data_IF_887400888829
#
_entry.id   IF_887400888829
#
_cell.length_a   1.000
_cell.length_b   1.000
_cell.length_c   1.000
_cell.angle_alpha   90.00
_cell.angle_beta   90.00
_cell.angle_gamma   90.00
#
_symmetry.space_group_name_H-M   'P 1'
#
loop_
_entity.id
_entity.type
_entity.pdbx_description
1 polymer ?
#
# COMPACT_ATOMS: atom_id res chain seq x y z
N UNK A 1 1.70 -33.89 6.47
CA UNK A 1 0.34 -33.60 6.84
C UNK A 1 -0.34 -31.96 6.85
N UNK A 2 0.87 -30.76 6.79
CA UNK A 2 0.72 -29.02 6.83
C UNK A 2 0.38 -28.65 5.55
N UNK A 3 0.35 -28.99 4.44
CA UNK A 3 0.15 -28.96 3.28
C UNK A 3 -0.87 -27.84 3.14
N UNK A 4 -2.42 -28.92 3.59
CA UNK A 4 -3.51 -28.04 3.33
C UNK A 4 -3.52 -26.59 4.08
N UNK A 5 -3.25 -26.49 5.17
CA UNK A 5 -3.28 -24.98 6.23
C UNK A 5 -2.35 -23.95 5.20
N UNK A 6 -0.98 -23.80 4.98
CA UNK A 6 -0.84 -22.93 4.06
C UNK A 6 -1.20 -22.30 3.02
N UNK A 7 -2.08 -23.05 2.29
CA UNK A 7 -3.19 -23.08 0.74
C UNK A 7 -3.88 -22.10 1.92
N UNK A 8 -4.62 -22.46 2.84
CA UNK A 8 -5.86 -21.70 4.02
C UNK A 8 -5.47 -20.29 3.76
N UNK A 9 -4.22 -20.15 4.27
CA UNK A 9 -3.77 -18.48 4.48
C UNK A 9 -3.76 -17.74 3.61
N UNK A 10 -3.13 -17.95 2.30
CA UNK A 10 -2.92 -17.66 1.28
C UNK A 10 -4.20 -17.43 0.36
N UNK A 11 -5.27 -18.30 0.20
CA UNK A 11 -5.92 -18.35 -0.16
C UNK A 11 -7.20 -17.24 0.39
N UNK A 12 -6.86 -16.82 1.46
CA UNK A 12 -8.09 -16.18 2.45
C UNK A 12 -7.56 -14.63 2.29
N UNK A 13 -5.83 -14.36 2.23
CA UNK A 13 -5.44 -13.28 2.15
C UNK A 13 -5.88 -12.67 0.68
N UNK A 14 -5.62 -13.72 -0.48
CA UNK A 14 -5.85 -13.56 -1.53
C UNK A 14 -7.35 -13.08 -2.23
N UNK A 15 -8.55 -13.67 -0.91
CA UNK A 15 -10.11 -13.57 -1.06
C UNK A 15 -10.38 -11.96 -0.43
N UNK A 16 -9.32 -11.56 0.81
CA UNK A 16 -9.49 -10.34 1.37
C UNK A 16 -8.64 -9.44 0.59
N UNK A 17 -7.61 -9.58 -0.40
CA UNK A 17 -7.27 -8.43 -0.99
C UNK A 17 -8.70 -8.45 -2.27
N UNK A 18 -8.96 -9.36 -2.62
CA UNK A 18 -10.07 -8.59 -3.78
C UNK A 18 -11.64 -8.19 -3.37
N UNK A 19 -11.55 -8.41 -2.40
CA UNK A 19 -12.85 -7.67 -1.48
C UNK A 19 -12.52 -6.07 -1.30
N UNK A 20 -11.01 -6.01 -1.04
CA UNK A 20 -10.39 -4.82 -1.12
C UNK A 20 -10.15 -4.11 -2.10
N UNK A 21 -10.02 -4.58 -2.82
CA UNK A 21 -10.19 -3.97 -4.45
C UNK A 21 -11.62 -3.35 -4.98
N UNK A 22 -12.65 -4.80 -4.46
CA UNK A 22 -14.03 -3.82 -5.23
C UNK A 22 -14.40 -3.12 -4.13
N UNK A 23 -13.75 -3.25 -2.71
CA UNK A 23 -14.56 -1.50 -2.08
C UNK A 23 -13.56 -0.16 -2.34
N UNK A 24 -12.70 -0.52 -2.91
CA UNK A 24 -12.24 0.73 -3.60
C UNK A 24 -12.68 1.32 -4.78
N UNK A 25 -13.60 0.23 -5.81
CA UNK A 25 -14.21 1.01 -6.84
C UNK A 25 -15.46 1.50 -6.56
N UNK A 26 -15.89 1.00 -5.26
CA UNK A 26 -17.08 0.97 -4.52
C UNK A 26 -17.24 2.91 -3.86
N UNK A 27 -16.18 2.77 -3.51
CA UNK A 27 -15.98 4.28 -2.67
C UNK A 27 -15.15 5.12 -3.76
N UNK A 28 -14.73 4.74 -4.95
CA UNK A 28 -14.36 5.66 -6.58
C UNK A 28 -15.48 6.39 -6.94
N UNK A 29 -16.44 5.11 -6.80
CA UNK A 29 -17.90 5.51 -7.34
C UNK A 29 -18.48 6.38 -6.57
N UNK A 30 -19.11 6.74 -5.59
CA UNK A 30 -19.28 7.39 -4.58
C UNK A 30 -18.59 8.98 -4.17
N UNK A 31 -17.08 9.04 -4.16
CA UNK A 31 -16.35 10.16 -4.71
C UNK A 31 -16.58 10.48 -5.78
N UNK A 32 -16.78 9.83 -6.93
CA UNK A 32 -16.96 10.78 -8.31
C UNK A 32 -18.38 11.42 -8.22
N UNK A 33 -19.44 10.57 -7.44
CA UNK A 33 -20.81 11.75 -7.89
C UNK A 33 -20.86 12.12 -6.54
N UNK A 34 -20.33 12.22 -5.72
CA UNK A 34 -20.17 13.47 -5.17
C UNK A 34 -19.90 14.99 -5.41
N UNK A 35 -18.58 14.62 -6.53
CA UNK A 35 -18.00 15.30 -7.43
C UNK A 35 -18.69 15.91 -8.71
N UNK A 36 -19.88 15.04 -9.02
CA UNK A 36 -20.62 15.71 -10.50
C UNK A 36 -21.79 16.52 -9.61
N UNK A 37 -22.14 16.01 -8.68
CA UNK A 37 -23.34 16.80 -7.93
C UNK A 37 -22.92 18.13 -7.14
N UNK A 38 -21.78 18.13 -6.48
CA UNK A 38 -21.19 19.62 -6.09
C UNK A 38 -21.86 19.02 -4.84
N UNK A 39 -21.52 17.63 -4.14
CA UNK A 39 -22.28 17.65 -2.81
C UNK A 39 -21.33 17.97 -1.63
N UNK A 40 -20.93 18.89 -1.30
CA UNK A 40 -19.63 19.80 -0.49
C UNK A 40 -19.95 19.12 0.95
N UNK A 41 -21.48 18.88 1.31
CA UNK A 41 -21.60 18.65 2.49
C UNK A 41 -21.68 17.24 2.76
N UNK A 42 -21.21 16.04 1.88
CA UNK A 42 -21.08 15.19 1.75
C UNK A 42 -19.34 14.45 1.90
N UNK A 43 -18.50 15.59 1.87
CA UNK A 43 -17.28 15.50 1.79
C UNK A 43 -16.52 15.18 2.94
N UNK A 44 -16.58 15.35 3.61
CA UNK A 44 -16.54 15.44 5.14
C UNK A 44 -16.25 13.92 5.45
N UNK A 45 -17.77 13.22 5.40
CA UNK A 45 -18.54 12.23 5.37
C UNK A 45 -17.83 10.99 4.41
N UNK A 46 -17.97 11.37 3.27
CA UNK A 46 -16.75 10.15 2.41
C UNK A 46 -15.78 10.20 2.51
N UNK A 47 -15.15 11.15 3.07
CA UNK A 47 -13.66 11.45 3.46
C UNK A 47 -13.08 10.07 4.77
N UNK A 48 -13.84 10.35 5.65
CA UNK A 48 -13.52 9.80 6.88
C UNK A 48 -14.21 8.24 6.86
N UNK A 49 -15.37 7.70 5.88
CA UNK A 49 -15.39 6.80 5.04
C UNK A 49 -14.01 5.99 4.58
N UNK A 50 -13.62 6.67 3.82
CA UNK A 50 -12.31 5.73 3.08
C UNK A 50 -10.98 5.75 3.99
N UNK A 51 -11.10 6.58 5.11
CA UNK A 51 -10.10 6.47 6.19
C UNK A 51 -10.61 5.53 6.81
N UNK A 52 -11.79 5.05 7.34
CA UNK A 52 -12.10 3.97 8.55
C UNK A 52 -12.06 2.69 7.32
N UNK A 53 -12.94 2.77 6.32
CA UNK A 53 -12.44 1.79 4.95
C UNK A 53 -10.60 1.22 5.16
N UNK A 54 -9.91 1.93 5.08
CA UNK A 54 -8.40 1.70 4.81
C UNK A 54 -7.76 1.27 6.29
N UNK A 55 -8.42 1.95 7.53
CA UNK A 55 -8.05 0.89 9.16
C UNK A 55 -8.72 -0.20 8.79
N UNK A 56 -9.66 -0.52 8.48
CA UNK A 56 -10.15 -1.53 8.69
C UNK A 56 -9.24 -3.04 7.61
N UNK A 57 -9.44 -2.47 6.33
CA UNK A 57 -8.58 -3.41 5.63
C UNK A 57 -7.11 -3.46 6.24
N UNK A 58 -6.14 -2.19 6.84
CA UNK A 58 -4.77 -2.54 7.72
C UNK A 58 -5.11 -3.82 9.17
N UNK A 59 -6.20 -3.05 9.38
CA UNK A 59 -6.14 -4.07 10.67
C UNK A 59 -6.96 -5.65 10.58
N UNK A 60 -7.51 -6.01 9.71
CA UNK A 60 -7.67 -7.35 9.12
C UNK A 60 -6.52 -7.64 8.89
N UNK A 61 -5.94 -7.56 7.80
CA UNK A 61 -4.55 -7.58 6.87
C UNK A 61 -3.70 -8.19 8.60
N UNK A 62 -3.38 -7.09 8.97
CA UNK A 62 -2.58 -7.40 10.56
C UNK A 62 -2.56 -8.84 11.12
N UNK A 63 -3.81 -9.25 11.52
CA UNK A 63 -4.41 -10.72 11.91
C UNK A 63 -3.64 -11.82 10.83
N UNK A 64 -3.35 -11.82 9.71
CA UNK A 64 -3.17 -12.51 8.55
C UNK A 64 -1.82 -12.44 9.18
N UNK A 65 -0.82 -11.34 8.25
CA UNK A 65 0.51 -11.20 7.91
C UNK A 65 1.50 -11.68 9.43
N UNK A 66 0.83 -11.52 10.74
CA UNK A 66 1.23 -12.28 12.28
C UNK A 66 1.42 -13.73 11.82
N UNK A 67 -0.03 -13.96 10.90
CA UNK A 67 0.55 -15.61 11.31
C UNK A 67 1.42 -16.10 9.75
N UNK A 68 1.48 -15.37 8.83
CA UNK A 68 2.17 -15.90 7.74
C UNK A 68 2.68 -14.56 6.89
N UNK A 69 3.92 -14.28 7.64
CA UNK A 69 4.28 -12.49 6.76
C UNK A 69 5.20 -12.52 5.70
N UNK A 70 6.07 -13.89 5.28
CA UNK A 70 6.37 -13.91 4.04
C UNK A 70 5.62 -14.07 2.93
N UNK A 71 4.45 -14.74 3.08
CA UNK A 71 3.74 -14.40 1.43
C UNK A 71 3.24 -12.77 1.54
N UNK A 72 3.55 -11.98 2.25
CA UNK A 72 3.17 -10.26 2.34
C UNK A 72 4.34 -9.56 1.69
N UNK A 73 5.22 -9.91 1.50
CA UNK A 73 6.35 -9.73 1.06
C UNK A 73 6.58 -10.41 -0.20
N UNK A 74 6.10 -11.86 -0.64
CA UNK A 74 5.98 -12.10 -1.84
C UNK A 74 4.45 -12.68 -2.47
N UNK A 75 3.29 -11.85 -2.34
CA UNK A 75 2.33 -11.85 -2.61
C UNK A 75 2.02 -12.84 -3.69
N UNK A 76 1.02 -14.37 -4.04
CA UNK A 76 1.11 -14.76 -5.19
C UNK A 76 -0.22 -14.70 -5.33
N UNK A 77 -0.98 -13.27 -4.81
CA UNK A 77 -2.25 -12.84 -5.47
C UNK A 77 -2.20 -11.94 -6.18
N UNK A 78 -1.10 -11.24 -6.31
CA UNK A 78 -0.64 -9.88 -7.27
C UNK A 78 0.25 -10.33 -8.03
N UNK A 79 -0.22 -9.62 -9.52
CA UNK A 79 0.37 -9.39 -10.22
C UNK A 79 2.46 -9.39 -10.39
N UNK A 80 2.68 -9.37 -11.30
CA UNK A 80 4.10 -9.48 -11.13
C UNK A 80 4.57 -8.16 -11.09
N UNK A 81 4.02 -7.12 -12.15
CA UNK A 81 3.76 -5.78 -12.07
C UNK A 81 3.48 -4.74 -10.66
N UNK A 82 2.58 -5.22 -10.18
CA UNK A 82 2.21 -4.99 -8.80
C UNK A 82 3.44 -5.66 -7.46
N UNK A 83 3.83 -6.89 -7.44
CA UNK A 83 4.46 -7.26 -6.59
C UNK A 83 5.57 -6.39 -6.78
N UNK A 84 6.43 -6.47 -7.70
CA UNK A 84 7.54 -5.63 -8.18
C UNK A 84 7.80 -4.24 -7.76
N UNK A 85 6.33 -3.65 -7.56
CA UNK A 85 6.26 -2.56 -7.23
C UNK A 85 6.07 -2.10 -5.58
N UNK A 86 5.81 -3.28 -5.04
CA UNK A 86 5.68 -2.79 -3.30
C UNK A 86 6.79 -2.93 -2.84
N UNK A 87 6.89 -1.84 -1.59
CA UNK A 87 7.68 -1.73 -1.33
C UNK A 87 7.51 -2.69 0.34
N UNK A 88 6.89 -2.83 1.65
CA UNK A 88 6.86 -3.44 2.92
C UNK A 88 5.12 -3.76 2.79
N UNK A 89 4.89 -4.77 1.94
CA UNK A 89 3.65 -5.81 1.73
C UNK A 89 2.45 -4.25 1.06
N UNK A 90 2.98 -3.26 0.69
CA UNK A 90 1.98 -2.00 0.03
C UNK A 90 2.61 -1.21 -0.25
N UNK A 91 1.96 -0.16 -1.12
CA UNK A 91 2.74 1.01 -1.52
C UNK A 91 3.64 1.58 -0.76
N UNK A 92 4.60 2.34 -1.55
CA UNK A 92 5.50 3.29 -0.29
C UNK A 92 4.30 4.63 -0.21
N UNK A 93 4.10 4.91 0.96
CA UNK A 93 3.76 6.07 1.42
C UNK A 93 4.06 7.69 0.31
N UNK A 94 5.28 7.86 0.51
CA UNK A 94 5.79 8.92 -0.87
C UNK A 94 5.29 8.63 -1.74
N UNK A 95 4.40 8.00 -2.83
CA UNK A 95 3.61 7.77 -3.63
C UNK A 95 2.60 8.63 -3.39
N UNK A 96 1.88 9.05 -2.65
CA UNK A 96 0.48 9.70 -2.40
C UNK A 96 0.97 11.16 -2.36
N UNK A 97 2.33 11.46 -1.82
CA UNK A 97 2.74 12.90 -2.04
C UNK A 97 3.39 13.52 -3.38
N UNK A 98 4.07 12.12 -4.42
CA UNK A 98 4.31 12.30 -6.07
C UNK A 98 3.01 13.00 -6.98
N UNK A 99 2.15 11.81 -6.40
CA UNK A 99 0.74 12.01 -7.14
C UNK A 99 0.46 13.14 -7.30
N UNK A 100 0.25 13.88 -5.30
CA UNK A 100 -0.11 15.17 -6.03
C UNK A 100 1.21 16.13 -6.56
N UNK A 101 2.47 15.93 -6.50
CA UNK A 101 2.86 16.94 -7.67
C UNK A 101 3.05 16.73 -9.28
N UNK A 102 2.45 15.40 -9.39
CA UNK A 102 2.32 15.09 -10.46
C UNK A 102 0.71 16.18 -10.90
N UNK A 103 -0.28 15.61 -10.11
CA UNK A 103 -1.44 16.61 -10.33
C UNK A 103 -1.43 17.91 -10.44
N UNK A 104 -0.49 18.81 -9.39
CA UNK A 104 -0.77 20.11 -9.47
C UNK A 104 0.35 20.59 -10.84
N UNK A 105 1.29 19.48 -11.26
CA UNK A 105 2.44 20.33 -12.76
C UNK A 105 1.16 19.96 -13.64
N UNK A 106 0.38 18.74 -13.76
CA UNK A 106 -0.39 18.67 -14.98
C UNK A 106 -1.87 19.52 -15.22
N UNK A 107 -2.06 20.00 -14.33
CA UNK A 107 -3.51 20.84 -13.66
C UNK A 107 -3.12 22.13 -14.28
N UNK A 108 -1.99 23.12 -14.33
CA UNK A 108 -1.53 24.05 -14.64
C UNK A 108 -2.30 24.90 -16.02
N UNK A 109 -2.30 23.87 -16.80
CA UNK A 109 -3.11 24.71 -18.42
C UNK A 109 -4.55 24.28 -18.33
N UNK A 110 -5.15 23.18 -17.71
CA UNK A 110 -6.33 23.02 -16.96
C UNK A 110 -7.21 24.23 -16.24
N UNK A 111 -6.27 24.42 -15.30
CA UNK A 111 -6.40 26.38 -14.57
C UNK A 111 -6.65 27.33 -15.09
N UNK A 112 -5.69 27.58 -16.24
CA UNK A 112 -5.94 28.50 -16.46
C UNK A 112 -7.01 28.15 -17.85
N UNK A 113 -7.69 27.29 -18.40
CA UNK A 113 -8.61 27.08 -19.66
C UNK A 113 -9.89 27.71 -18.28
N UNK A 114 -9.86 27.33 -17.56
CA UNK A 114 -11.00 27.42 -16.54
C UNK A 114 -10.93 29.19 -15.75
N UNK A 115 -9.82 29.69 -15.72
CA UNK A 115 -10.03 30.53 -15.29
C UNK A 115 -10.16 31.64 -16.51
N UNK A 116 -10.29 31.12 -17.66
CA UNK A 116 -10.33 32.23 -19.05
C UNK A 116 -12.23 31.70 -19.05
N UNK A 117 -12.48 30.82 -18.96
CA UNK A 117 -14.18 30.27 -18.75
C UNK A 117 -15.07 31.10 -17.53
N UNK A 118 -14.07 31.49 -16.46
CA UNK A 118 -14.84 32.09 -15.70
C UNK A 118 -15.63 30.90 -14.12
N UNK A 119 -14.49 29.19 -14.80
CA UNK A 119 -15.05 28.71 -13.66
C UNK A 119 -14.11 28.31 -12.82
N UNK A 120 -14.49 28.23 -11.72
CA UNK A 120 -13.44 27.68 -10.17
C UNK A 120 -14.16 26.83 -9.59
N UNK A 121 -13.45 26.01 -10.33
CA UNK A 121 -13.35 24.88 -8.95
C UNK A 121 -12.26 24.74 -8.30
N UNK A 122 -12.28 24.57 -6.78
CA UNK A 122 -11.84 24.60 -5.33
C UNK A 122 -11.26 23.12 -5.84
N UNK A 123 -10.20 22.79 -6.47
CA UNK A 123 -9.34 21.69 -6.81
C UNK A 123 -8.01 21.28 -6.05
N UNK A 124 -7.72 20.54 -6.49
CA UNK A 124 -5.62 20.05 -5.73
C UNK A 124 -4.85 20.89 -6.57
N UNK A 125 -5.52 21.46 -7.97
CA UNK A 125 -4.72 22.27 -8.63
C UNK A 125 -4.66 23.93 -7.80
N UNK A 126 -5.50 24.26 -6.95
CA UNK A 126 -5.36 25.63 -5.71
C UNK A 126 -4.56 25.16 -4.84
N UNK A 127 -3.67 24.52 -4.53
CA UNK A 127 -2.62 24.08 -3.46
C UNK A 127 -2.10 26.04 -2.98
N UNK A 128 -2.44 25.82 -2.24
CA UNK A 128 -1.59 27.47 -1.53
C UNK A 128 -0.31 27.15 -1.04
N UNK A 129 0.87 28.14 -1.32
CA UNK A 129 1.47 27.96 -1.09
C UNK A 129 2.05 27.19 1.06
N UNK A 130 1.20 28.04 1.47
CA UNK A 130 1.11 26.85 3.01
C UNK A 130 1.12 25.62 3.46
N UNK A 131 -0.26 24.88 1.84
CA UNK A 131 -0.43 23.71 1.54
C UNK A 131 0.83 23.01 1.44
N UNK A 132 1.38 23.33 0.28
CA UNK A 132 2.79 22.68 -0.04
C UNK A 132 3.98 22.81 0.83
N UNK A 133 4.20 23.91 1.54
CA UNK A 133 5.09 23.98 2.60
C UNK A 133 4.81 22.79 3.28
N UNK A 134 3.43 22.70 3.90
CA UNK A 134 3.34 21.61 4.65
C UNK A 134 3.13 19.84 4.25
N UNK A 135 3.25 19.55 2.77
CA UNK A 135 3.23 18.62 1.96
C UNK A 135 4.57 18.73 2.15
N UNK A 136 5.90 19.39 1.60
CA UNK A 136 7.57 19.10 1.55
C UNK A 136 7.48 18.67 3.21
N UNK A 137 7.26 19.29 3.84
CA UNK A 137 7.20 19.07 5.19
C UNK A 137 7.41 17.50 5.99
N UNK A 138 6.08 16.83 5.51
CA UNK A 138 5.28 15.70 5.37
C UNK A 138 5.82 14.66 4.79
N UNK A 139 6.73 15.27 3.70
CA UNK A 139 6.82 14.52 2.54
C UNK A 139 9.12 13.86 3.18
N UNK A 140 9.33 15.13 3.34
CA UNK A 140 10.87 14.81 4.13
C UNK A 140 10.39 14.11 5.21
N UNK A 141 9.75 14.10 6.13
CA UNK A 141 9.61 13.21 7.36
C UNK A 141 8.92 11.53 6.95
N UNK A 142 8.25 11.34 5.96
CA UNK A 142 7.99 10.42 5.23
C UNK A 142 8.73 9.63 4.76
N UNK A 143 9.80 10.39 3.61
CA UNK A 143 11.25 9.47 3.41
C UNK A 143 12.01 8.98 4.09
N UNK A 144 12.46 9.70 5.07
CA UNK A 144 12.83 9.89 6.11
C UNK A 144 12.65 8.05 7.08
N UNK A 145 11.90 8.51 7.50
CA UNK A 145 10.37 7.16 7.77
C UNK A 145 11.04 5.99 6.79
N UNK A 146 10.96 6.12 5.89
CA UNK A 146 10.38 4.90 5.05
C UNK A 146 12.10 4.11 4.50
N UNK A 147 13.33 4.90 4.52
CA UNK A 147 14.51 4.63 4.05
C UNK A 147 15.10 4.11 6.22
N UNK A 148 14.71 4.50 6.94
CA UNK A 148 15.09 3.93 8.22
C UNK A 148 14.84 2.39 8.11
N UNK A 149 12.99 1.98 7.86
CA UNK A 149 12.43 0.98 7.51
C UNK A 149 12.98 0.06 6.20
N UNK A 150 13.30 0.63 5.52
CA UNK A 150 13.84 -0.41 4.16
C UNK A 150 15.72 -0.24 4.42
N UNK A 151 16.23 0.29 5.13
CA UNK A 151 17.35 -0.24 5.79
C UNK A 151 17.17 -1.53 6.61
N UNK A 152 16.19 -1.58 7.95
CA UNK A 152 15.86 -2.74 8.18
C UNK A 152 15.48 -4.56 7.36
N UNK A 153 14.60 -4.05 6.53
CA UNK A 153 14.37 -4.65 5.52
C UNK A 153 15.58 -5.72 4.78
N UNK A 154 16.47 -4.37 4.18
CA UNK A 154 17.70 -5.04 4.07
C UNK A 154 18.67 -5.70 4.94
N UNK A 155 18.99 -5.19 5.99
CA UNK A 155 19.36 -5.96 7.48
C UNK A 155 18.36 -7.68 7.20
N UNK A 156 17.10 -7.64 7.34
CA UNK A 156 16.45 -9.09 7.42
C UNK A 156 17.23 -9.86 6.25
N UNK A 157 17.26 -9.67 5.24
CA UNK A 157 17.45 -10.01 4.30
C UNK A 157 18.77 -10.91 3.85
N UNK A 158 19.81 -9.98 4.77
CA UNK A 158 20.88 -10.37 5.27
C UNK A 158 21.42 -11.59 6.40
N UNK A 159 20.40 -11.31 7.63
CA UNK A 159 20.40 -11.84 8.66
C UNK A 159 19.88 -13.54 8.20
N UNK A 160 19.44 -13.90 6.76
CA UNK A 160 19.17 -15.08 6.72
C UNK A 160 20.70 -16.22 6.83
N UNK A 161 21.49 -15.07 6.20
CA UNK A 161 22.91 -15.98 5.82
C UNK A 161 23.62 -15.84 7.03
N UNK A 162 23.41 -15.26 8.18
CA UNK A 162 23.64 -14.89 9.98
C UNK A 162 23.15 -16.02 10.89
N UNK A 163 23.83 -16.17 12.17
CA UNK A 163 23.09 -16.49 13.07
C UNK A 163 22.05 -16.49 13.35
N UNK A 164 21.04 -17.73 14.20
CA UNK A 164 21.40 -18.57 14.70
C UNK A 164 21.45 -19.82 12.59
N UNK A 165 20.56 -19.46 11.72
CA UNK A 165 20.37 -20.29 10.55
C UNK A 165 21.33 -20.56 9.73
N UNK A 166 22.74 -19.80 9.48
CA UNK A 166 23.93 -20.49 8.90
C UNK A 166 25.06 -21.37 9.77
N UNK A 167 24.61 -21.41 11.00
CA UNK A 167 25.37 -22.60 11.77
C UNK A 167 24.32 -23.85 12.15
N UNK A 168 23.33 -23.62 12.31
CA UNK A 168 22.69 -24.91 12.07
C UNK A 168 22.64 -25.38 10.64
N UNK A 169 22.36 -24.79 9.44
CA UNK A 169 22.38 -25.10 8.22
C UNK A 169 24.27 -25.82 7.73
N UNK A 170 25.01 -25.16 8.61
CA UNK A 170 26.33 -25.94 8.50
C UNK A 170 26.45 -27.26 8.76
N UNK A 171 25.47 -27.04 10.44
CA UNK A 171 25.64 -28.56 11.58
C UNK A 171 25.10 -29.71 10.92
N UNK A 172 24.05 -29.68 9.81
CA UNK A 172 23.50 -30.53 9.13
C UNK A 172 24.04 -31.10 8.11
N UNK A 173 23.58 -32.60 8.55
CA UNK A 173 23.93 -33.68 7.19
C UNK A 173 23.41 -33.51 6.78
N UNK A 174 23.84 -34.42 4.99
CA UNK A 174 23.55 -34.30 3.98
C UNK A 174 22.05 -34.66 3.86
N UNK A 175 21.81 -35.56 4.47
CA UNK A 175 20.73 -36.95 4.81
C UNK A 175 19.17 -35.73 5.76
N UNK A 176 19.95 -35.04 6.76
CA UNK A 176 19.31 -34.10 7.35
C UNK A 176 18.69 -33.09 6.16
N UNK A 177 19.21 -32.71 5.59
CA UNK A 177 18.81 -31.35 4.67
C UNK A 177 17.22 -31.47 4.00
N UNK A 178 16.40 -30.24 4.25
CA UNK A 178 15.16 -30.44 3.60
C UNK A 178 14.41 -31.16 5.13
N UNK A 179 14.98 -31.81 5.96
CA UNK A 179 14.11 -32.24 7.05
C UNK A 179 13.53 -31.61 7.89
N UNK A 180 12.30 -31.41 8.64
CA UNK A 180 11.97 -30.66 10.02
C UNK A 180 12.86 -30.65 10.84
N UNK A 181 13.76 -29.53 11.23
CA UNK A 181 14.40 -29.05 12.59
C UNK A 181 13.50 -28.01 13.58
N UNK A 182 13.55 -28.17 14.61
CA UNK A 182 12.87 -27.66 15.65
C UNK A 182 13.75 -26.53 15.93
N UNK A 183 15.02 -26.15 15.68
CA UNK A 183 15.52 -25.36 16.08
C UNK A 183 15.59 -24.31 14.77
N UNK A 184 15.46 -24.79 13.41
CA UNK A 184 15.91 -24.08 12.53
C UNK A 184 14.27 -23.03 12.52
N UNK A 185 12.76 -23.87 12.46
CA UNK A 185 11.77 -23.20 12.45
C UNK A 185 11.71 -22.20 13.66
N UNK A 186 11.94 -22.36 14.81
CA UNK A 186 12.41 -21.36 15.86
C UNK A 186 12.98 -19.65 15.47
N UNK A 187 13.95 -20.57 14.45
CA UNK A 187 14.59 -18.98 14.02
C UNK A 187 14.09 -18.49 12.90
N UNK A 188 13.52 -19.23 12.18
CA UNK A 188 12.21 -18.94 10.81
C UNK A 188 11.33 -17.85 11.78
N UNK A 189 10.74 -18.54 12.50
CA UNK A 189 9.66 -17.76 13.22
C UNK A 189 9.87 -16.37 14.07
N UNK A 190 11.43 -16.57 14.87
CA UNK A 190 11.99 -15.16 14.69
C UNK A 190 11.88 -14.35 13.61
N UNK A 191 12.27 -14.67 12.51
CA UNK A 191 12.49 -13.78 11.70
C UNK A 191 11.47 -13.02 11.02
N UNK A 192 10.20 -14.29 10.57
CA UNK A 192 8.62 -14.02 10.12
C UNK A 192 8.44 -13.06 11.27
N UNK A 193 8.28 -13.40 12.46
CA UNK A 193 7.99 -12.55 13.77
C UNK A 193 8.84 -10.50 12.94
N UNK A 194 9.58 -10.61 13.02
CA UNK A 194 10.34 -9.49 12.17
C UNK A 194 9.93 -8.82 11.39
N UNK A 195 9.76 -9.56 10.09
CA UNK A 195 9.05 -9.36 9.08
C UNK A 195 7.31 -8.67 9.29
N UNK A 196 6.95 -8.89 10.01
CA UNK A 196 5.53 -8.76 10.45
C UNK A 196 5.36 -7.64 10.99
N UNK A 197 6.25 -7.01 12.00
CA UNK A 197 6.96 -5.80 12.91
C UNK A 197 7.17 -4.93 11.94
N UNK A 198 7.84 -5.02 10.59
CA UNK A 198 8.07 -4.18 9.80
C UNK A 198 6.39 -3.47 9.21
N UNK A 199 5.65 -4.59 8.65
CA UNK A 199 4.02 -4.56 7.97
C UNK A 199 3.66 -3.69 8.78
N UNK A 200 3.47 -3.96 9.66
CA UNK A 200 2.80 -3.23 10.86
C UNK A 200 3.52 -1.79 10.64
N UNK A 201 4.62 -0.84 11.24
CA UNK A 201 5.15 0.25 11.31
C UNK A 201 4.85 0.64 9.57
N UNK A 202 4.84 0.42 8.78
CA UNK A 202 4.67 0.50 7.55
C UNK A 202 3.26 0.92 7.28
N UNK A 203 2.62 0.39 7.82
CA UNK A 203 0.94 0.16 7.64
C UNK A 203 0.47 1.69 8.49
N UNK A 204 1.09 1.75 10.07
CA UNK A 204 1.17 2.96 10.88
C UNK A 204 1.72 4.19 10.08
N UNK A 205 2.31 4.15 9.05
CA UNK A 205 2.81 4.84 8.60
C UNK A 205 1.83 5.64 7.19
N UNK A 206 1.45 4.77 6.24
CA UNK A 206 0.73 4.83 5.19
C UNK A 206 -0.72 5.67 5.79
N UNK A 207 -0.65 5.28 7.00
CA UNK A 207 -2.51 5.54 7.43
C UNK A 207 -2.39 6.78 8.09
N UNK A 208 -1.07 7.24 8.98
CA UNK A 208 -0.30 8.37 8.96
C UNK A 208 -0.43 9.86 8.17
N UNK A 209 0.31 9.16 6.76
CA UNK A 209 0.50 10.11 5.55
C UNK A 209 -0.68 10.37 4.94
N UNK A 210 -1.70 9.54 5.11
CA UNK A 210 -2.63 9.24 4.45
C UNK A 210 -4.11 10.57 4.97
N UNK A 211 -3.54 10.75 6.05
CA UNK A 211 -4.56 11.52 7.25
C UNK A 211 -4.16 12.64 7.25
N UNK A 212 -2.61 13.00 7.25
CA UNK A 212 -2.44 14.23 7.80
C UNK A 212 -2.53 14.95 6.53
N UNK A 213 -2.40 14.34 5.14
CA UNK A 213 -2.75 14.99 3.93
C UNK A 213 -4.41 15.41 3.91
N UNK A 214 -5.25 14.36 3.91
CA UNK A 214 -6.93 14.74 3.53
C UNK A 214 -7.93 15.27 5.11
N UNK A 215 -6.48 15.53 6.18
CA UNK A 215 -7.81 15.74 7.49
C UNK A 215 -7.17 16.87 7.87
N UNK A 216 -5.75 17.16 7.43
CA UNK A 216 -4.75 18.45 7.91
C UNK A 216 -4.70 19.38 7.19
N UNK A 217 -4.16 18.83 6.18
CA UNK A 217 -3.39 19.79 4.85
C UNK A 217 -4.41 20.34 4.03
N UNK A 218 -5.25 19.54 3.50
CA UNK A 218 -6.20 19.99 2.57
C UNK A 218 -7.78 20.37 2.61
N UNK A 219 -8.58 21.17 2.12
CA UNK A 219 -9.48 21.30 2.21
C UNK A 219 -10.52 20.28 1.87
N UNK A 220 -11.83 19.89 1.87
CA UNK A 220 -12.83 18.74 2.20
C UNK A 220 -12.48 18.14 0.19
N UNK A 221 -12.82 19.52 -0.22
CA UNK A 221 -12.81 19.59 -1.68
C UNK A 221 -11.44 18.93 -2.88
N UNK A 222 -10.17 19.21 -1.90
CA UNK A 222 -9.01 18.89 -2.36
C UNK A 222 -8.75 17.24 -1.66
N UNK A 223 -9.39 16.86 -0.78
CA UNK A 223 -9.11 15.69 -0.45
C UNK A 223 -10.42 14.58 -1.11
N UNK A 224 -11.29 14.85 -1.89
CA UNK A 224 -12.31 14.46 -2.67
C UNK A 224 -11.37 13.78 -3.41
N UNK A 225 -10.85 15.16 -4.12
CA UNK A 225 -10.23 14.90 -5.48
C UNK A 225 -8.72 13.87 -5.20
N UNK A 226 -8.34 14.52 -4.56
CA UNK A 226 -7.10 13.35 -4.22
C UNK A 226 -7.34 12.30 -3.84
N UNK A 227 -8.33 11.58 -3.29
CA UNK A 227 -8.96 10.18 -3.06
C UNK A 227 -9.27 9.64 -4.47
N UNK A 228 -10.17 10.46 -4.99
CA UNK A 228 -10.54 10.14 -6.66
C UNK A 228 -9.48 9.60 -7.34
N UNK A 229 -8.20 10.51 -7.76
CA UNK A 229 -7.04 10.39 -7.97
C UNK A 229 -6.29 9.26 -7.65
N UNK A 230 -6.37 9.23 -6.79
CA UNK A 230 -5.40 7.90 -5.60
C UNK A 230 -6.11 6.51 -6.08
N UNK A 231 -7.28 6.54 -5.82
CA UNK A 231 -8.24 4.94 -6.46
C UNK A 231 -7.96 5.04 -7.85
N UNK A 232 -8.42 5.79 -8.38
CA UNK A 232 -7.90 5.40 -10.10
C UNK A 232 -6.97 4.98 -10.55
N UNK A 233 -5.88 5.76 -9.86
CA UNK A 233 -4.26 5.08 -10.21
C UNK A 233 -4.19 3.71 -9.28
N UNK A 234 -4.77 3.44 -8.58
CA UNK A 234 -4.59 1.89 -7.72
C UNK A 234 -5.34 0.59 -8.83
N UNK A 235 -6.88 0.73 -8.99
CA UNK A 235 -7.36 0.41 -9.84
C UNK A 235 -7.12 0.35 -11.00
N UNK A 236 -6.64 1.07 -12.02
CA UNK A 236 -5.82 1.02 -13.16
C UNK A 236 -4.60 0.62 -13.38
N UNK A 237 -3.56 0.47 -12.42
CA UNK A 237 -2.41 -0.19 -12.26
C UNK A 237 -2.76 -1.22 -11.82
N UNK A 238 -3.34 -1.86 -11.36
CA UNK A 238 -4.27 -3.74 -11.09
C UNK A 238 -4.56 -4.10 -12.63
N UNK A 239 -5.43 -3.43 -12.77
CA UNK A 239 -5.74 -3.46 -14.40
C UNK A 239 -4.63 -3.45 -15.55
N UNK A 240 -4.42 -3.04 -15.57
CA UNK A 240 -2.97 -3.01 -16.37
C UNK A 240 -1.73 -4.05 -16.41
N UNK A 241 -2.25 -4.27 -15.09
CA UNK A 241 -0.60 -5.42 -14.60
C UNK A 241 -1.36 -6.71 -14.89
N UNK A 242 -2.65 -7.14 -14.45
CA UNK A 242 -2.93 -8.28 -15.27
C UNK A 242 -3.03 -8.24 -16.21
N UNK A 243 -3.81 -7.43 -17.28
CA UNK A 243 -3.39 -7.61 -18.76
C UNK A 243 -2.16 -7.61 -19.40
N UNK A 244 -0.99 -7.49 -18.53
CA UNK A 244 0.37 -7.56 -19.06
C UNK A 244 1.18 -8.66 -18.53
N UNK A 245 0.41 -8.79 -17.59
CA UNK A 245 0.74 -10.93 -17.16
C UNK A 245 0.13 -11.81 -18.16
N UNK A 246 -1.21 -11.52 -18.69
CA UNK A 246 -1.32 -12.50 -19.27
C UNK A 246 -0.86 -12.19 -21.11
N UNK A 247 -0.64 -11.44 -21.30
CA UNK A 247 0.26 -10.93 -22.51
C UNK A 247 1.59 -11.34 -22.18
N UNK A 248 2.23 -11.69 -21.62
CA UNK A 248 3.52 -12.58 -20.61
C UNK A 248 3.56 -13.85 -20.76
N UNK A 249 1.86 -14.14 -20.68
CA UNK A 249 2.20 -15.88 -20.54
C UNK A 249 2.26 -16.27 -19.06
N UNK A 250 2.13 -14.97 -17.83
CA UNK A 250 1.78 -15.03 -16.54
C UNK A 250 0.85 -15.65 -15.90
N UNK A 251 0.24 -16.57 -16.63
CA UNK A 251 -1.52 -16.73 -15.70
C UNK A 251 -1.03 -17.46 -14.39
N UNK A 252 -1.21 -16.08 -13.57
CA UNK A 252 -1.37 -16.09 -11.83
C UNK A 252 -2.82 -17.16 -11.81
N UNK A 253 -2.43 -19.05 -11.99
CA UNK A 253 -3.42 -19.84 -11.33
C UNK A 253 -3.82 -19.60 -10.16
N UNK A 254 -4.66 -18.63 -9.91
CA UNK A 254 -5.41 -18.75 -8.47
C UNK A 254 -6.95 -18.86 -8.37
#
# INVERSE_FOLDING_TARGET
MASNDESSHQVRSCCYFKQWMELQAEDLNELQNALTHNSENAYTTLIQKCIDHFKDYMSKRSTMFHQDASSFFAPTWCSSLESSSLWIAGCRPSSFIRLIYSMVSSDVESIIADMIQGRSREGLGDLSAKQLNLIDSLHMKTVKDEDRMSTKVASLQEDIADQPISVIAKGLNPDELGQPNEEVERALDRHESSMANLIDAADKLRLYTLKELVMKIFTPAQAVDFLVASKKLHLSIHEWAKTRDDKMGRTNNN
#
